data_IF_680245710870
#
_entry.id   IF_680245710870
#
_cell.length_a   1.000
_cell.length_b   1.000
_cell.length_c   1.000
_cell.angle_alpha   90.00
_cell.angle_beta   90.00
_cell.angle_gamma   90.00
#
_symmetry.space_group_name_H-M   'P 1'
#
loop_
_entity.id
_entity.type
_entity.pdbx_description
1 polymer ?
#
# COMPACT_ATOMS: atom_id res chain seq x y z
N UNK A 1 -9.21 -12.75 -19.87
CA UNK A 1 -7.65 -13.31 -20.24
C UNK A 1 -6.87 -11.91 -18.85
N UNK A 2 -5.85 -12.43 -18.27
CA UNK A 2 -5.38 -11.73 -17.33
C UNK A 2 -4.35 -10.55 -17.78
N UNK A 3 -4.10 -9.46 -17.38
CA UNK A 3 -3.19 -8.81 -17.66
C UNK A 3 -1.87 -8.68 -17.55
N UNK A 4 -1.38 -8.38 -18.63
CA UNK A 4 0.60 -8.77 -18.42
C UNK A 4 1.09 -8.34 -17.54
N UNK A 5 1.72 -9.46 -17.22
CA UNK A 5 3.24 -9.35 -16.01
C UNK A 5 3.62 -7.62 -15.51
N UNK A 6 3.74 -7.09 -14.59
CA UNK A 6 3.91 -6.03 -13.96
C UNK A 6 5.58 -5.66 -14.23
N UNK A 7 6.36 -4.43 -14.59
CA UNK A 7 7.55 -4.43 -14.61
C UNK A 7 7.47 -3.67 -13.27
N UNK A 8 8.70 -4.82 -12.31
CA UNK A 8 8.85 -3.46 -11.43
C UNK A 8 10.38 -3.19 -10.84
N UNK A 9 10.28 -2.04 -10.37
CA UNK A 9 11.87 -1.80 -9.97
C UNK A 9 11.50 -0.76 -8.68
N UNK A 10 12.65 -1.14 -8.23
CA UNK A 10 13.07 -0.34 -6.68
C UNK A 10 13.38 1.09 -6.52
N UNK A 11 12.99 1.97 -6.17
CA UNK A 11 13.29 3.00 -5.89
C UNK A 11 14.36 3.47 -5.46
N UNK A 12 15.85 4.10 -5.21
CA UNK A 12 16.91 4.32 -4.57
C UNK A 12 16.28 5.54 -3.24
N UNK A 13 16.26 5.20 -2.03
CA UNK A 13 15.59 5.84 -1.16
C UNK A 13 15.98 6.88 -0.97
N UNK A 14 17.23 7.33 -1.44
CA UNK A 14 18.11 8.59 -1.92
C UNK A 14 17.30 9.23 -2.92
N UNK A 15 16.64 8.95 -3.91
CA UNK A 15 16.34 9.76 -4.58
C UNK A 15 14.78 10.05 -4.25
N UNK A 16 13.65 9.30 -3.35
CA UNK A 16 12.92 10.00 -2.61
C UNK A 16 12.99 11.19 -2.05
N UNK A 17 13.86 10.60 -1.05
CA UNK A 17 14.35 12.01 -0.04
C UNK A 17 14.75 13.46 -1.06
N UNK A 18 15.92 13.63 -1.98
CA UNK A 18 16.01 14.68 -2.49
C UNK A 18 15.20 15.27 -3.45
N UNK A 19 14.01 14.29 -4.22
CA UNK A 19 12.75 14.89 -4.61
C UNK A 19 11.80 15.47 -3.84
N UNK A 20 11.82 15.19 -2.33
CA UNK A 20 10.71 15.60 -1.65
C UNK A 20 11.26 17.40 -1.13
N UNK A 21 12.79 17.52 -1.39
CA UNK A 21 12.91 19.23 -1.40
C UNK A 21 12.23 20.12 -2.11
N UNK A 22 11.36 19.15 -3.40
CA UNK A 22 10.48 19.83 -4.54
C UNK A 22 9.15 19.40 -5.17
N UNK A 23 8.88 18.70 -4.72
CA UNK A 23 8.09 17.74 -4.57
C UNK A 23 7.14 17.40 -3.32
N UNK A 24 6.08 17.95 -3.19
CA UNK A 24 5.39 18.24 -1.62
C UNK A 24 5.51 16.50 -1.51
N UNK A 25 4.59 15.85 -2.46
CA UNK A 25 4.34 14.31 -2.19
C UNK A 25 4.99 13.61 -2.05
N UNK A 26 6.43 13.30 -2.67
CA UNK A 26 7.68 12.72 -2.25
C UNK A 26 8.15 13.24 -0.84
N UNK A 27 7.96 14.01 -0.18
CA UNK A 27 8.19 14.60 1.27
C UNK A 27 7.25 13.44 1.86
N UNK A 28 5.96 13.12 1.84
CA UNK A 28 5.49 12.62 2.87
C UNK A 28 5.62 10.91 2.52
N UNK A 29 5.87 10.70 1.24
CA UNK A 29 6.32 9.18 0.50
C UNK A 29 7.22 9.29 1.73
N UNK A 30 8.28 9.62 1.56
CA UNK A 30 9.69 9.61 2.72
C UNK A 30 9.44 9.68 4.32
N UNK A 31 8.28 10.22 4.75
CA UNK A 31 7.69 10.24 5.72
C UNK A 31 6.93 8.62 6.43
N UNK A 32 6.82 8.12 5.45
CA UNK A 32 6.41 6.78 5.61
C UNK A 32 6.99 5.34 4.72
N UNK A 33 7.95 6.01 4.69
CA UNK A 33 9.28 4.50 4.14
C UNK A 33 9.74 3.73 5.25
N UNK A 34 9.57 4.19 6.22
CA UNK A 34 10.31 3.49 7.39
C UNK A 34 9.44 1.91 7.63
N UNK A 35 8.07 1.96 7.10
CA UNK A 35 7.11 0.20 7.20
C UNK A 35 7.67 -0.43 5.75
N UNK A 36 8.76 -0.11 5.01
CA UNK A 36 9.59 -0.88 4.05
C UNK A 36 11.00 -1.34 4.88
N UNK A 37 11.28 -0.90 6.03
CA UNK A 37 12.72 -0.99 6.27
C UNK A 37 12.56 -2.65 6.95
N UNK A 38 11.18 -2.91 7.63
CA UNK A 38 11.32 -4.17 8.41
C UNK A 38 9.79 -4.72 8.30
N UNK A 39 9.38 -5.64 8.50
CA UNK A 39 8.43 -6.21 8.39
C UNK A 39 6.77 -5.02 9.03
N UNK A 40 6.13 -4.58 8.38
CA UNK A 40 5.34 -3.91 9.18
C UNK A 40 3.91 -4.68 9.53
N UNK A 41 4.58 -5.07 10.89
CA UNK A 41 3.10 -6.04 11.48
C UNK A 41 2.20 -5.19 11.92
N UNK A 42 1.03 -5.20 12.17
CA UNK A 42 -0.72 -4.70 12.77
C UNK A 42 -1.12 -5.78 13.71
N UNK A 43 -0.69 -5.11 15.16
CA UNK A 43 -1.95 -5.94 15.90
C UNK A 43 -3.10 -4.66 16.34
N UNK A 44 -4.23 -5.66 15.80
CA UNK A 44 -5.59 -4.96 15.88
C UNK A 44 -6.21 -5.54 16.89
N UNK A 45 -5.36 -5.89 18.15
CA UNK A 45 -6.45 -6.39 19.33
C UNK A 45 -7.24 -5.57 20.20
N UNK A 46 -6.53 -3.90 20.32
CA UNK A 46 -7.57 -2.78 20.75
C UNK A 46 -8.48 -2.54 20.39
N UNK A 47 -8.25 -2.18 18.85
CA UNK A 47 -9.69 -1.92 17.77
C UNK A 47 -10.55 -2.70 17.65
N UNK A 48 -10.58 -4.55 17.83
CA UNK A 48 -11.27 -4.89 17.13
C UNK A 48 -12.31 -5.41 18.83
N UNK A 49 -11.74 -5.22 20.23
CA UNK A 49 -11.88 -5.52 21.50
C UNK A 49 -12.83 -3.72 21.45
N UNK A 50 -12.34 -2.77 21.02
CA UNK A 50 -13.04 -1.32 21.15
C UNK A 50 -14.44 -1.58 20.31
N UNK A 51 -14.38 -2.18 19.16
CA UNK A 51 -15.34 -1.94 18.33
C UNK A 51 -15.97 -2.93 17.86
N UNK A 52 -15.37 -4.35 18.23
CA UNK A 52 -16.11 -5.56 17.81
C UNK A 52 -16.16 -6.23 16.35
N UNK A 53 -15.52 -4.87 15.59
CA UNK A 53 -14.79 -5.80 13.82
C UNK A 53 -13.44 -6.45 13.68
N UNK A 54 -13.55 -7.47 13.03
CA UNK A 54 -11.95 -7.94 12.52
C UNK A 54 -11.84 -7.83 11.64
N UNK A 55 -10.40 -8.06 11.35
CA UNK A 55 -9.90 -7.93 10.16
C UNK A 55 -10.00 -8.54 8.59
N UNK A 56 -10.61 -8.34 7.79
CA UNK A 56 -10.81 -8.70 6.76
C UNK A 56 -9.37 -9.91 6.12
N UNK A 57 -9.84 -11.30 5.72
CA UNK A 57 -8.85 -11.62 5.09
C UNK A 57 -8.41 -11.27 3.69
N UNK A 58 -6.75 -11.51 3.74
CA UNK A 58 -5.81 -10.95 2.94
C UNK A 58 -6.63 -11.47 1.59
N UNK A 59 -6.67 -12.73 1.18
CA UNK A 59 -7.05 -13.25 0.16
C UNK A 59 -8.49 -12.53 -0.58
N UNK A 60 -9.22 -12.77 0.52
CA UNK A 60 -10.79 -11.88 0.09
C UNK A 60 -10.38 -10.37 -0.11
N UNK A 61 -9.54 -9.36 0.55
CA UNK A 61 -9.26 -8.18 0.16
C UNK A 61 -8.80 -7.96 -0.70
N UNK A 62 -8.09 -8.52 -1.30
CA UNK A 62 -6.89 -8.38 -2.66
C UNK A 62 -7.95 -8.85 -3.83
N UNK A 63 -8.61 -9.86 -4.02
CA UNK A 63 -9.71 -10.30 -4.99
C UNK A 63 -10.96 -9.33 -5.10
N UNK A 64 -11.26 -8.72 -4.33
CA UNK A 64 -12.18 -7.46 -4.03
C UNK A 64 -11.73 -6.14 -4.84
N UNK A 65 -10.61 -5.76 -4.41
CA UNK A 65 -9.44 -4.53 -4.61
C UNK A 65 -9.24 -4.51 -5.80
N UNK A 66 -8.87 -5.91 -6.48
CA UNK A 66 -8.16 -6.27 -8.04
C UNK A 66 -9.26 -6.01 -8.88
N UNK A 67 -10.74 -6.88 -8.31
CA UNK A 67 -11.71 -6.52 -9.05
C UNK A 67 -12.42 -5.12 -9.26
N UNK A 68 -12.17 -4.79 -8.26
CA UNK A 68 -12.69 -2.47 -8.10
C UNK A 68 -11.85 -2.35 -9.30
N UNK A 69 -10.50 -2.57 -9.45
CA UNK A 69 -9.75 -1.56 -10.20
C UNK A 69 -9.75 -1.66 -11.73
N UNK A 70 -10.47 -2.88 -12.27
CA UNK A 70 -10.24 -3.38 -13.42
C UNK A 70 -11.81 -2.79 -13.72
N UNK A 71 -12.83 -2.75 -13.08
CA UNK A 71 -14.09 -2.47 -13.51
C UNK A 71 -13.80 -0.60 -13.54
N UNK A 72 -13.17 -0.06 -12.70
CA UNK A 72 -12.85 1.09 -13.58
C UNK A 72 -12.05 1.25 -14.25
N UNK A 73 -10.98 1.01 -15.03
CA UNK A 73 -10.32 1.19 -15.75
C UNK A 73 -11.32 0.26 -17.34
N UNK A 74 -12.53 -0.30 -17.01
CA UNK A 74 -13.30 -0.38 -18.40
C UNK A 74 -14.51 0.40 -18.70
N UNK A 75 -14.94 1.61 -17.33
CA UNK A 75 -15.50 2.47 -17.53
C UNK A 75 -15.08 3.72 -17.82
#
# INVERSE_FOLDING_TARGET
>A
VGAPEPRLRVVPRWLLQTGGLVVPLLREVDGMLYQFDAPFEVDATETEQTFGIRPTNWDQLLAETARAWRERLSS
#
